data_IF_646703967798
#
_entry.id   IF_646703967798
#
_cell.length_a   1.000
_cell.length_b   1.000
_cell.length_c   1.000
_cell.angle_alpha   90.00
_cell.angle_beta   90.00
_cell.angle_gamma   90.00
#
_symmetry.space_group_name_H-M   'P 1'
#
loop_
_entity.id
_entity.type
_entity.pdbx_description
1 polymer ?
#
# COMPACT_ATOMS: atom_id res chain seq x y z
N UNK A 1 -28.49 -7.57 -17.85
CA UNK A 1 -27.62 -5.78 -18.26
C UNK A 1 -26.50 -5.57 -18.19
N UNK A 2 -26.21 -5.36 -19.17
CA UNK A 2 -24.46 -5.09 -19.63
C UNK A 2 -24.31 -3.58 -18.36
N UNK A 3 -23.76 -3.26 -17.30
CA UNK A 3 -23.25 -2.50 -16.45
C UNK A 3 -22.35 -1.51 -16.99
N UNK A 4 -22.18 -0.49 -18.55
CA UNK A 4 -21.58 0.35 -19.17
C UNK A 4 -20.77 0.85 -17.86
N UNK A 5 -19.61 0.16 -17.46
CA UNK A 5 -18.41 1.11 -16.93
C UNK A 5 -18.83 2.51 -17.31
N UNK A 6 -18.91 3.49 -15.75
CA UNK A 6 -18.97 4.89 -16.03
C UNK A 6 -17.23 5.20 -16.24
N UNK A 7 -17.18 5.76 -17.51
CA UNK A 7 -15.63 5.67 -17.58
C UNK A 7 -15.05 6.89 -16.82
N UNK A 8 -16.12 8.26 -16.71
CA UNK A 8 -15.73 9.49 -15.65
C UNK A 8 -15.72 8.87 -14.46
N UNK A 9 -16.49 7.86 -13.96
CA UNK A 9 -15.87 7.91 -12.46
C UNK A 9 -14.85 6.66 -12.51
N UNK A 10 -14.01 6.14 -13.61
CA UNK A 10 -13.72 5.30 -12.99
C UNK A 10 -12.17 6.06 -13.89
N UNK A 11 -11.66 6.75 -14.26
CA UNK A 11 -10.89 8.30 -14.88
C UNK A 11 -10.64 9.00 -12.79
N UNK A 12 -11.64 9.62 -12.13
CA UNK A 12 -12.06 10.05 -11.15
C UNK A 12 -10.88 9.03 -10.01
N UNK A 13 -11.67 7.27 -9.87
CA UNK A 13 -11.19 6.95 -8.98
C UNK A 13 -9.77 6.38 -9.47
N UNK A 14 -9.46 6.49 -10.63
CA UNK A 14 -7.73 6.32 -10.64
C UNK A 14 -7.17 7.38 -10.62
N UNK A 15 -7.41 8.66 -10.70
CA UNK A 15 -7.15 9.66 -10.47
C UNK A 15 -6.46 9.30 -8.37
N UNK A 16 -7.73 8.89 -7.93
CA UNK A 16 -7.28 8.67 -6.48
C UNK A 16 -6.55 7.59 -5.84
N UNK A 17 -6.16 6.77 -6.89
CA UNK A 17 -4.99 5.42 -6.76
C UNK A 17 -3.93 6.64 -6.75
N UNK A 18 -3.48 7.38 -8.05
CA UNK A 18 -2.67 8.42 -8.08
C UNK A 18 -2.10 8.82 -6.57
N UNK A 19 -2.91 9.75 -5.72
CA UNK A 19 -2.96 10.61 -5.43
C UNK A 19 -2.81 9.61 -3.26
N UNK A 20 -3.25 8.70 -3.51
CA UNK A 20 -2.57 7.61 -3.21
C UNK A 20 -0.99 6.91 -2.87
N UNK A 21 -0.94 7.41 -4.17
CA UNK A 21 0.79 7.45 -3.81
C UNK A 21 1.21 8.17 -3.30
N UNK A 22 0.95 9.43 -2.78
CA UNK A 22 1.55 10.20 -2.26
C UNK A 22 2.09 10.17 -0.75
N UNK A 23 1.80 9.03 -0.39
CA UNK A 23 2.29 8.87 1.13
C UNK A 23 3.54 8.47 0.88
N UNK A 24 4.02 7.51 -0.16
CA UNK A 24 4.96 7.13 -0.82
C UNK A 24 6.87 8.12 -0.75
N UNK A 25 6.09 9.22 -0.84
CA UNK A 25 7.07 10.18 -0.50
C UNK A 25 7.77 10.41 0.72
N UNK A 26 7.23 10.01 1.74
CA UNK A 26 7.84 9.82 3.05
C UNK A 26 8.86 8.76 3.26
N UNK A 27 8.98 7.78 2.27
CA UNK A 27 10.18 7.48 2.10
C UNK A 27 11.63 8.46 1.86
N UNK A 28 11.61 8.90 0.68
CA UNK A 28 12.31 9.94 0.07
C UNK A 28 12.70 10.87 0.92
N UNK A 29 11.22 11.83 1.34
CA UNK A 29 11.03 13.17 2.22
C UNK A 29 12.20 12.70 3.14
N UNK A 30 11.97 11.65 4.46
CA UNK A 30 12.34 11.70 5.40
C UNK A 30 14.13 11.58 5.40
N UNK A 31 14.90 11.14 4.29
CA UNK A 31 15.90 11.49 4.11
C UNK A 31 16.60 13.17 3.50
N UNK A 32 15.77 13.79 3.43
CA UNK A 32 15.86 15.15 3.24
C UNK A 32 16.00 15.93 4.13
N UNK A 33 14.85 15.45 4.76
CA UNK A 33 14.41 15.68 6.42
C UNK A 33 15.59 15.64 7.41
N UNK A 34 16.13 14.21 7.09
CA UNK A 34 17.53 13.88 7.90
C UNK A 34 18.60 14.63 7.74
N UNK A 35 18.60 15.11 6.55
CA UNK A 35 19.97 15.83 6.22
C UNK A 35 20.11 17.63 6.25
N UNK A 36 18.68 17.96 6.18
CA UNK A 36 18.51 19.60 6.73
C UNK A 36 18.55 19.50 8.21
N UNK A 37 17.98 18.50 9.18
CA UNK A 37 17.60 18.77 10.15
C UNK A 37 18.99 18.41 11.33
N UNK A 38 20.08 17.94 10.33
CA UNK A 38 20.92 16.66 11.47
C UNK A 38 20.62 15.67 11.77
N UNK A 39 19.87 14.56 12.00
CA UNK A 39 19.41 14.21 12.47
C UNK A 39 19.72 12.62 12.68
N UNK A 40 19.54 12.21 13.43
CA UNK A 40 20.48 10.32 13.41
C UNK A 40 19.26 9.69 12.66
N UNK A 41 19.59 8.32 12.14
CA UNK A 41 18.87 7.65 11.12
C UNK A 41 17.95 6.92 12.55
N UNK A 42 17.51 6.37 13.47
CA UNK A 42 16.12 6.53 14.22
C UNK A 42 15.37 6.98 14.30
N UNK A 43 15.74 8.77 14.71
CA UNK A 43 15.06 9.58 14.26
C UNK A 43 14.40 9.60 13.06
N UNK A 44 15.04 9.84 11.92
CA UNK A 44 14.57 9.47 10.94
C UNK A 44 13.52 8.80 10.37
N UNK A 45 13.67 7.48 10.90
CA UNK A 45 12.86 6.81 10.76
C UNK A 45 11.51 6.41 11.53
N UNK A 46 10.99 7.49 12.63
CA UNK A 46 9.81 7.52 12.89
C UNK A 46 8.83 8.13 11.63
N UNK A 47 9.40 8.82 11.00
CA UNK A 47 8.74 9.58 9.78
C UNK A 47 7.76 8.29 9.23
N UNK A 48 8.78 7.76 8.53
CA UNK A 48 7.77 6.11 7.61
C UNK A 48 7.38 4.75 9.02
N UNK A 49 7.70 5.38 9.97
CA UNK A 49 6.89 4.24 10.77
C UNK A 49 5.35 4.81 11.02
N UNK A 50 5.69 6.37 11.57
CA UNK A 50 4.24 6.75 11.62
C UNK A 50 3.29 6.24 10.30
N UNK A 51 3.42 6.25 9.34
CA UNK A 51 2.16 5.66 8.38
C UNK A 51 1.85 4.41 8.40
N UNK A 52 2.63 3.35 8.66
CA UNK A 52 1.66 2.05 9.52
C UNK A 52 1.42 1.73 10.73
N UNK A 53 1.70 2.56 11.60
CA UNK A 53 1.29 3.12 12.85
C UNK A 53 -0.44 3.66 13.11
N UNK A 54 -0.40 4.53 11.86
CA UNK A 54 -1.98 5.10 11.65
C UNK A 54 -2.58 4.22 10.82
N UNK A 55 -2.66 3.18 9.92
CA UNK A 55 -3.26 2.30 9.45
C UNK A 55 -4.03 1.34 10.36
N UNK A 56 -2.88 0.96 11.47
CA UNK A 56 -3.75 0.30 12.83
C UNK A 56 -4.83 0.90 13.43
N UNK A 57 -4.22 1.82 13.67
CA UNK A 57 -5.56 3.00 14.34
C UNK A 57 -6.87 3.36 13.54
N UNK A 58 -6.53 3.51 12.37
CA UNK A 58 -7.90 4.66 11.83
C UNK A 58 -8.48 3.51 10.49
N UNK A 59 -7.77 2.70 9.94
CA UNK A 59 -8.37 1.37 9.36
C UNK A 59 -10.04 1.04 9.35
N UNK A 60 -9.85 0.50 10.78
CA UNK A 60 -11.09 -0.12 11.65
C UNK A 60 -11.99 1.23 11.43
N UNK A 61 -12.18 2.46 12.17
CA UNK A 61 -12.82 3.71 12.02
C UNK A 61 -13.52 4.31 11.01
N UNK A 62 -12.15 3.72 9.76
CA UNK A 62 -12.85 4.81 9.00
C UNK A 62 -14.06 3.37 7.92
N UNK A 63 -13.94 2.39 8.18
CA UNK A 63 -14.66 1.58 7.79
C UNK A 63 -15.60 1.59 8.23
N UNK A 64 -15.96 2.10 9.61
CA UNK A 64 -17.20 2.37 10.80
C UNK A 64 -17.62 3.68 10.07
N UNK A 65 -17.11 4.65 9.98
CA UNK A 65 -17.25 5.97 9.21
C UNK A 65 -18.38 6.08 7.72
N UNK A 66 -17.19 5.14 6.95
CA UNK A 66 -18.46 4.87 5.69
C UNK A 66 -19.60 4.47 5.37
N UNK A 67 -19.51 3.36 6.78
CA UNK A 67 -21.14 3.27 6.57
C UNK A 67 -22.23 4.68 7.46
N UNK A 68 -21.88 5.39 7.62
CA UNK A 68 -22.42 6.75 8.49
C UNK A 68 -22.24 8.38 7.09
N UNK A 69 -21.57 8.03 6.13
CA UNK A 69 -21.20 9.16 5.67
C UNK A 69 -20.83 8.57 4.16
N UNK A 70 -20.71 7.53 3.66
CA UNK A 70 -20.64 6.88 2.18
C UNK A 70 -19.13 6.28 2.42
N UNK A 71 -18.64 6.10 1.23
CA UNK A 71 -17.37 5.78 0.44
C UNK A 71 -16.99 6.51 -0.20
N UNK A 72 -17.52 7.32 -0.93
CA UNK A 72 -17.32 8.53 -1.98
C UNK A 72 -17.10 10.21 -1.13
N UNK A 73 -17.61 9.83 -0.06
CA UNK A 73 -17.46 11.25 1.27
C UNK A 73 -16.50 10.51 1.81
N UNK A 74 -16.18 9.39 2.24
CA UNK A 74 -14.72 9.21 3.11
C UNK A 74 -13.46 9.62 2.37
N UNK A 75 -13.53 9.10 0.71
CA UNK A 75 -12.21 9.31 -0.09
C UNK A 75 -12.25 10.90 -0.26
N UNK A 76 -13.25 11.63 -0.53
CA UNK A 76 -13.31 13.35 -0.36
C UNK A 76 -12.43 14.04 0.51
N UNK A 77 -12.81 13.67 2.28
CA UNK A 77 -12.10 13.66 3.14
C UNK A 77 -10.36 13.38 3.25
N UNK A 78 -10.21 12.19 2.80
CA UNK A 78 -8.79 11.48 2.73
C UNK A 78 -8.43 12.28 2.02
N UNK A 79 -8.59 12.85 0.66
CA UNK A 79 -8.31 14.17 -0.34
C UNK A 79 -7.76 15.40 0.22
N UNK A 80 -9.07 15.70 1.24
CA UNK A 80 -8.77 16.97 1.96
C UNK A 80 -7.64 17.06 3.18
N UNK A 81 -7.92 15.77 3.61
CA UNK A 81 -6.76 15.73 4.87
C UNK A 81 -5.16 15.42 4.53
N UNK A 82 -4.97 14.53 3.22
CA UNK A 82 -3.72 14.84 2.38
C UNK A 82 -3.40 15.51 2.03
N UNK A 83 -4.02 16.85 1.37
CA UNK A 83 -4.02 18.46 0.56
C UNK A 83 -3.57 19.23 2.20
N UNK A 84 -3.89 19.20 3.43
CA UNK A 84 -3.99 19.69 4.18
C UNK A 84 -2.50 19.34 4.40
N UNK A 85 -2.10 18.25 4.63
CA UNK A 85 -0.57 17.73 4.88
C UNK A 85 0.05 17.84 4.39
N UNK A 86 0.17 17.90 2.89
CA UNK A 86 1.23 18.21 1.92
C UNK A 86 1.80 19.63 1.84
N UNK A 87 0.61 20.72 2.51
CA UNK A 87 0.14 22.37 2.64
C UNK A 87 1.51 22.78 3.73
N UNK A 88 1.48 21.95 5.09
CA UNK A 88 1.98 22.00 6.37
C UNK A 88 3.62 22.48 5.79
N UNK A 89 4.01 21.62 5.63
CA UNK A 89 5.96 21.31 5.04
C UNK A 89 6.40 22.36 4.00
N UNK A 90 5.58 23.51 3.51
CA UNK A 90 5.49 24.68 2.69
C UNK A 90 5.80 25.80 3.31
N UNK A 91 4.87 25.73 4.35
CA UNK A 91 5.51 26.84 5.63
C UNK A 91 6.28 26.57 6.44
N UNK A 92 7.20 25.59 6.72
CA UNK A 92 8.31 25.36 7.62
C UNK A 92 8.90 24.28 7.28
N UNK A 93 10.21 23.90 8.54
CA UNK A 93 10.98 22.99 8.22
C UNK A 93 11.27 22.73 9.59
N UNK A 94 10.97 22.97 10.61
CA UNK A 94 11.14 21.91 12.23
C UNK A 94 10.75 20.64 12.03
N UNK A 95 11.37 19.57 13.19
CA UNK A 95 11.34 18.38 13.36
C UNK A 95 9.67 17.78 13.77
N UNK A 96 8.69 19.21 14.31
CA UNK A 96 7.83 19.03 14.44
C UNK A 96 6.53 19.36 13.55
N UNK A 97 6.99 20.24 12.52
CA UNK A 97 6.66 20.73 11.96
C UNK A 97 6.32 19.14 10.51
N UNK A 98 7.03 18.52 10.19
CA UNK A 98 7.32 17.77 9.44
C UNK A 98 6.59 16.16 10.38
N UNK A 99 6.99 16.27 11.71
CA UNK A 99 6.17 14.82 11.81
C UNK A 99 4.91 15.19 11.76
N UNK A 100 3.75 16.23 12.46
CA UNK A 100 2.69 16.11 11.82
C UNK A 100 2.21 16.21 10.11
N UNK A 101 2.85 16.86 9.88
CA UNK A 101 2.28 16.85 8.59
C UNK A 101 2.42 15.02 7.92
N UNK A 102 3.40 14.38 8.20
CA UNK A 102 3.60 13.05 7.89
C UNK A 102 2.82 12.16 8.71
N UNK A 103 2.58 12.12 9.78
CA UNK A 103 1.27 11.97 10.43
C UNK A 103 0.01 11.93 9.75
N UNK A 104 -0.32 13.33 9.49
CA UNK A 104 -1.36 13.85 8.37
C UNK A 104 -1.54 13.07 6.90
N UNK A 105 -0.64 12.95 6.64
CA UNK A 105 -0.13 12.17 5.76
C UNK A 105 -0.80 10.48 5.54
N UNK A 106 -0.08 10.01 6.52
CA UNK A 106 -0.55 8.48 7.22
C UNK A 106 -2.01 8.35 7.23
N UNK A 107 -2.63 9.45 7.91
CA UNK A 107 -4.09 9.28 8.40
C UNK A 107 -4.87 9.23 6.99
N UNK A 108 -4.60 10.27 6.16
CA UNK A 108 -4.99 10.84 5.08
C UNK A 108 -4.89 9.33 3.95
N UNK A 109 -3.54 8.58 4.16
CA UNK A 109 -3.68 7.37 2.69
C UNK A 109 -4.45 6.80 3.76
N UNK A 110 -4.67 6.28 5.16
CA UNK A 110 -5.30 5.14 5.84
C UNK A 110 -6.80 5.42 5.19
N UNK A 111 -7.18 6.84 5.47
CA UNK A 111 -8.30 6.74 4.81
C UNK A 111 -8.92 6.62 3.39
N UNK A 112 -8.02 7.16 2.79
CA UNK A 112 -8.31 6.93 1.17
C UNK A 112 -8.26 5.14 0.61
N UNK A 113 -7.02 4.64 1.44
CA UNK A 113 -6.83 3.02 1.32
C UNK A 113 -8.37 2.29 1.70
N UNK A 114 -8.66 2.62 2.76
CA UNK A 114 -9.92 2.00 3.34
C UNK A 114 -10.88 2.02 3.02
N UNK A 115 -11.27 3.77 2.04
CA UNK A 115 -12.71 3.47 1.06
C UNK A 115 -12.73 4.08 0.12
N UNK A 116 -11.62 3.68 -0.98
CA UNK A 116 -10.76 3.74 -2.07
C UNK A 116 -11.28 2.46 -2.69
N UNK A 117 -10.71 1.32 -2.48
CA UNK A 117 -11.12 0.00 -2.29
C UNK A 117 -12.48 -0.48 -2.22
N UNK A 118 -13.23 -0.52 -1.72
CA UNK A 118 -14.97 -0.51 -1.91
C UNK A 118 -15.44 -0.01 -2.90
N UNK A 119 -14.98 1.25 -2.78
CA UNK A 119 -15.09 2.39 -4.00
C UNK A 119 -15.15 1.98 -4.66
N UNK A 120 -14.32 1.29 -5.07
CA UNK A 120 -14.19 0.67 -6.83
C UNK A 120 -14.82 -0.68 -7.45
N UNK A 121 -15.01 -1.36 -6.21
CA UNK A 121 -16.34 -2.38 -6.27
C UNK A 121 -17.82 -2.28 -6.82
N UNK A 122 -18.02 -0.69 -6.12
CA UNK A 122 -19.33 -0.01 -6.59
C UNK A 122 -18.97 0.56 -8.01
N UNK A 123 -17.85 0.97 -8.97
CA UNK A 123 -17.44 1.70 -10.21
C UNK A 123 -17.84 0.22 -10.97
N UNK A 124 -17.30 -1.23 -10.52
CA UNK A 124 -16.82 -1.97 -11.77
C UNK A 124 -17.45 -3.40 -11.59
N UNK A 125 -18.39 -3.81 -10.37
CA UNK A 125 -18.96 -4.31 -10.49
C UNK A 125 -17.74 -5.66 -9.71
N UNK A 126 -17.94 -6.85 -9.04
CA UNK A 126 -17.60 -7.81 -9.05
C UNK A 126 -16.70 -8.82 -9.88
N UNK A 127 -16.32 -9.13 -10.79
CA UNK A 127 -15.95 -9.64 -11.81
C UNK A 127 -14.42 -9.10 -12.32
N UNK A 128 -14.85 -7.50 -12.37
CA UNK A 128 -13.72 -7.13 -12.25
C UNK A 128 -12.66 -6.68 -11.26
N UNK A 129 -13.27 -6.55 -10.35
CA UNK A 129 -12.37 -5.97 -9.24
C UNK A 129 -11.46 -6.12 -8.94
N UNK A 130 -10.80 -7.29 -9.13
CA UNK A 130 -8.97 -7.74 -8.46
C UNK A 130 -8.17 -7.10 -9.86
N UNK A 131 -9.16 -7.46 -11.11
CA UNK A 131 -8.35 -6.43 -11.90
C UNK A 131 -8.11 -5.14 -12.07
N UNK A 132 -9.22 -4.48 -11.89
CA UNK A 132 -9.76 -3.32 -11.62
C UNK A 132 -8.39 -2.34 -10.40
N UNK A 133 -8.73 -3.23 -8.90
CA UNK A 133 -7.41 -2.48 -8.16
C UNK A 133 -6.10 -2.74 -8.35
N UNK A 134 -5.63 -4.29 -9.51
CA UNK A 134 -4.11 -4.00 -9.41
C UNK A 134 -3.83 -3.18 -10.52
N UNK A 135 -4.99 -2.61 -10.90
CA UNK A 135 -4.74 -1.22 -12.02
C UNK A 135 -4.41 -0.52 -11.56
N UNK A 136 -5.12 -0.01 -10.54
CA UNK A 136 -5.36 1.48 -9.19
C UNK A 136 -3.63 1.11 -8.51
N UNK A 137 -2.97 -0.05 -8.14
CA UNK A 137 -1.98 -0.22 -7.78
C UNK A 137 -0.77 0.10 -8.56
N UNK A 138 -1.31 0.11 -9.94
CA UNK A 138 -0.17 0.27 -10.80
C UNK A 138 -0.21 1.78 -10.95
N UNK A 139 -1.22 2.57 -10.70
CA UNK A 139 -1.79 4.10 -11.08
C UNK A 139 -0.57 4.49 -9.75
N UNK A 140 -0.98 3.94 -8.80
CA UNK A 140 -0.64 4.40 -7.38
C UNK A 140 1.21 4.45 -7.50
N UNK A 141 1.59 3.12 -8.23
CA UNK A 141 2.86 2.93 -8.22
C UNK A 141 3.89 4.28 -9.19
N UNK A 142 3.00 4.62 -9.96
CA UNK A 142 3.58 5.61 -11.08
C UNK A 142 3.51 6.99 -10.15
N UNK A 143 2.81 7.81 -9.46
CA UNK A 143 3.21 8.45 -8.20
C UNK A 143 4.31 8.19 -7.29
N UNK A 144 4.58 7.12 -6.66
CA UNK A 144 5.48 6.71 -5.59
C UNK A 144 6.66 6.92 -6.73
N UNK A 145 6.81 6.42 -7.73
CA UNK A 145 8.24 6.54 -8.76
C UNK A 145 8.75 8.18 -9.07
N UNK A 146 7.71 8.51 -9.12
CA UNK A 146 8.11 10.21 -9.74
C UNK A 146 8.42 10.95 -8.35
N UNK A 147 8.12 10.58 -7.19
CA UNK A 147 8.45 11.64 -5.64
C UNK A 147 10.28 11.74 -5.97
N UNK A 148 11.22 10.79 -5.67
CA UNK A 148 12.41 10.98 -5.59
C UNK A 148 12.50 11.69 -7.18
N UNK A 149 12.19 11.63 -8.08
CA UNK A 149 13.20 12.49 -9.11
C UNK A 149 12.51 14.02 -8.70
N UNK A 150 11.21 14.08 -8.67
CA UNK A 150 10.54 15.30 -8.31
C UNK A 150 11.33 15.77 -7.31
N UNK A 151 11.55 15.78 -6.09
CA UNK A 151 12.54 16.00 -4.73
C UNK A 151 14.04 16.01 -5.27
N UNK A 152 14.44 15.34 -6.23
CA UNK A 152 16.14 15.49 -6.39
C UNK A 152 16.14 16.52 -7.66
N UNK A 153 15.04 16.70 -8.13
CA UNK A 153 15.08 17.82 -9.39
C UNK A 153 14.81 19.67 -8.50
N UNK A 154 13.77 19.46 -7.74
CA UNK A 154 13.70 20.07 -6.93
C UNK A 154 14.78 20.99 -5.96
N UNK A 155 15.91 20.11 -5.42
CA UNK A 155 17.05 20.09 -4.57
C UNK A 155 18.39 20.76 -5.42
N UNK A 156 17.90 20.70 -6.93
CA UNK A 156 18.88 20.62 -7.79
C UNK A 156 18.48 21.95 -8.88
N UNK A 157 17.24 22.34 -8.23
CA UNK A 157 16.89 23.54 -8.86
C UNK A 157 16.76 23.05 -10.51
N UNK A 158 16.94 22.11 -10.71
CA UNK A 158 16.00 21.56 -12.50
C UNK A 158 14.48 21.87 -12.96
N UNK A 159 13.89 22.46 -11.52
CA UNK A 159 12.86 22.89 -11.63
C UNK A 159 12.45 23.93 -10.93
N UNK A 160 11.32 24.65 -11.07
CA UNK A 160 11.37 25.71 -11.04
C UNK A 160 10.60 25.12 -9.38
N UNK A 161 11.68 25.78 -7.79
CA UNK A 161 11.17 25.40 -6.56
C UNK A 161 10.63 26.45 -5.38
N UNK A 162 10.86 27.94 -6.34
CA UNK A 162 10.26 29.13 -5.53
C UNK A 162 10.94 28.85 -4.01
N UNK A 163 12.16 28.33 -4.29
CA UNK A 163 13.14 28.56 -2.95
C UNK A 163 13.20 27.49 -1.79
N UNK A 164 11.86 26.92 -2.05
CA UNK A 164 11.63 25.61 -1.28
C UNK A 164 12.62 24.53 -1.47
N UNK A 165 13.08 24.18 -2.23
CA UNK A 165 13.77 23.40 -2.74
C UNK A 165 13.26 21.83 -3.03
N UNK A 166 13.88 20.66 -2.52
CA UNK A 166 13.23 19.60 -3.30
C UNK A 166 11.71 19.59 -2.21
N UNK A 167 11.30 20.30 -1.62
CA UNK A 167 10.18 20.72 -0.90
C UNK A 167 8.98 21.04 -2.00
N UNK A 168 9.24 21.32 -3.24
CA UNK A 168 8.58 21.38 -4.26
C UNK A 168 7.74 20.05 -4.58
N UNK A 169 8.02 19.42 -4.29
CA UNK A 169 7.57 17.85 -4.00
C UNK A 169 5.93 18.19 -3.50
N UNK A 170 5.35 18.51 -2.56
CA UNK A 170 4.70 18.90 -1.42
C UNK A 170 3.56 20.02 -2.51
N UNK A 171 3.81 20.89 -3.44
CA UNK A 171 3.02 21.86 -3.87
C UNK A 171 2.35 20.58 -4.95
N UNK A 172 3.02 20.12 -5.63
CA UNK A 172 2.74 19.37 -6.92
C UNK A 172 1.99 18.25 -6.67
N UNK A 173 2.09 17.88 -5.50
CA UNK A 173 0.77 16.80 -4.86
C UNK A 173 0.16 17.15 -4.41
N UNK A 174 0.22 18.31 -3.99
CA UNK A 174 -1.10 19.07 -3.53
C UNK A 174 -1.79 19.89 -4.62
N UNK A 175 -1.19 20.38 -6.05
CA UNK A 175 -2.10 20.36 -6.93
C UNK A 175 -2.47 19.30 -7.88
N UNK A 176 -2.43 18.01 -7.63
CA UNK A 176 -2.59 16.96 -8.06
C UNK A 176 -4.51 16.56 -7.29
N UNK A 177 -3.86 16.29 -6.00
CA UNK A 177 -4.92 16.04 -4.96
C UNK A 177 -6.17 16.70 -5.00
N UNK A 178 -5.70 18.16 -4.97
CA UNK A 178 -7.22 19.53 -5.57
C UNK A 178 -7.81 18.71 -6.72
N UNK A 179 -6.89 18.92 -8.05
CA UNK A 179 -7.07 18.21 -9.20
C UNK A 179 -8.37 17.23 -9.15
N UNK A 180 -7.40 16.01 -8.20
CA UNK A 180 -8.34 14.46 -7.62
C UNK A 180 -9.72 14.55 -6.88
N UNK A 181 -9.71 15.69 -6.09
CA UNK A 181 -10.67 15.82 -5.49
C UNK A 181 -12.02 16.60 -6.04
N UNK A 182 -11.66 17.47 -7.02
CA UNK A 182 -12.44 18.12 -7.89
C UNK A 182 -13.40 17.32 -8.95
N UNK A 183 -12.33 15.95 -9.61
CA UNK A 183 -12.91 15.64 -10.72
C UNK A 183 -13.94 14.19 -9.87
N UNK A 184 -13.17 13.82 -8.77
CA UNK A 184 -14.10 12.98 -7.94
C UNK A 184 -15.71 13.62 -7.28
N UNK A 185 -15.48 14.72 -6.80
CA UNK A 185 -16.62 15.84 -6.68
C UNK A 185 -18.06 15.93 -7.49
N UNK A 186 -17.40 15.95 -8.73
CA UNK A 186 -17.96 16.08 -10.28
C UNK A 186 -18.51 14.60 -10.65
N UNK A 187 -18.31 13.42 -10.09
CA UNK A 187 -18.10 12.31 -10.93
C UNK A 187 -19.75 11.87 -9.84
N UNK A 188 -20.41 11.20 -10.94
CA UNK A 188 -21.74 10.76 -10.52
C UNK A 188 -21.76 9.59 -9.91
N UNK A 189 -21.33 8.54 -8.75
CA UNK A 189 -21.70 7.29 -8.24
C UNK A 189 -22.24 7.26 -7.33
N UNK A 190 -23.43 6.27 -7.87
CA UNK A 190 -24.49 5.27 -7.22
C UNK A 190 -23.68 4.86 -6.14
N UNK A 191 -23.57 5.34 -5.11
CA UNK A 191 -23.31 4.49 -3.80
C UNK A 191 -25.38 4.02 -2.94
N UNK A 192 -25.05 2.79 -3.07
CA UNK A 192 -26.19 2.03 -2.17
C UNK A 192 -26.22 2.06 -0.89
N UNK A 193 -26.74 2.96 -0.42
CA UNK A 193 -26.81 3.03 1.06
C UNK A 193 -27.02 1.35 1.77
N UNK A 194 -26.08 1.71 2.63
CA UNK A 194 -25.46 0.68 3.75
C UNK A 194 -27.23 -0.03 4.48
N UNK A 195 -27.98 -1.01 4.24
CA UNK A 195 -29.07 -1.33 5.04
C UNK A 195 -28.80 -1.65 6.31
N UNK A 196 -27.82 -1.46 6.84
CA UNK A 196 -27.76 -1.40 8.25
C UNK A 196 -27.66 0.01 8.98
N UNK A 197 -28.02 0.94 8.54
CA UNK A 197 -28.23 2.27 8.43
C UNK A 197 -29.40 2.47 9.02
N UNK A 198 -30.30 1.59 8.23
CA UNK A 198 -31.45 2.13 8.27
C UNK A 198 -32.61 1.50 10.13
N UNK A 199 -32.22 1.97 10.62
CA UNK A 199 -32.85 1.21 12.14
C UNK A 199 -32.07 0.92 13.11
N UNK A 200 -30.47 1.06 13.48
CA UNK A 200 -29.69 0.91 14.91
C UNK A 200 -29.15 2.26 15.44
N UNK A 201 -30.34 2.80 16.68
CA UNK A 201 -29.01 3.91 17.26
C UNK A 201 -28.03 2.76 17.78
N UNK A 202 -27.02 2.25 17.03
CA UNK A 202 -26.42 1.50 17.51
C UNK A 202 -25.26 2.19 18.91
N UNK A 203 -24.19 2.05 19.56
CA UNK A 203 -23.23 3.03 19.83
C UNK A 203 -22.35 2.60 18.99
N UNK A 204 -21.72 3.67 19.26
CA UNK A 204 -20.14 3.41 18.31
C UNK A 204 -19.55 2.52 18.83
N UNK A 205 -19.37 2.34 19.62
CA UNK A 205 -18.54 0.84 20.72
C UNK A 205 -18.96 -0.31 19.69
N UNK A 206 -20.37 -0.42 19.71
CA UNK A 206 -20.74 -1.53 19.42
C UNK A 206 -20.53 -2.34 18.06
N UNK A 207 -20.87 -0.77 17.56
CA UNK A 207 -20.40 -0.91 15.66
C UNK A 207 -18.79 -1.46 15.57
N UNK A 208 -17.64 -1.07 16.56
CA UNK A 208 -16.04 -1.33 16.40
C UNK A 208 -16.39 -2.92 16.68
N UNK A 209 -17.05 -3.07 18.17
CA UNK A 209 -17.14 -4.69 18.39
C UNK A 209 -17.56 -5.79 17.27
N UNK A 210 -18.57 -5.42 16.36
CA UNK A 210 -19.15 -5.95 15.02
C UNK A 210 -18.07 -6.14 13.74
N UNK A 211 -17.06 -4.88 14.05
CA UNK A 211 -16.29 -5.29 12.77
C UNK A 211 -15.17 -5.76 13.65
N UNK A 212 -14.67 -5.93 14.41
CA UNK A 212 -13.48 -7.14 15.13
C UNK A 212 -14.54 -8.55 15.47
N UNK A 213 -15.72 -9.11 15.43
CA UNK A 213 -16.44 -9.89 15.69
C UNK A 213 -16.28 -10.87 14.19
N UNK A 214 -15.90 -9.87 12.61
CA UNK A 214 -15.72 -10.30 11.66
C UNK A 214 -14.49 -11.48 11.76
N UNK A 215 -13.33 -11.11 12.50
CA UNK A 215 -12.39 -11.66 12.31
C UNK A 215 -12.19 -13.15 12.93
N UNK A 216 -14.12 -13.44 13.65
CA UNK A 216 -14.59 -14.62 13.73
C UNK A 216 -14.71 -15.43 12.52
N UNK A 217 -14.81 -15.20 11.81
CA UNK A 217 -15.06 -15.56 10.61
C UNK A 217 -14.19 -16.51 9.69
N UNK A 218 -13.91 -17.48 9.50
CA UNK A 218 -12.46 -18.19 9.11
C UNK A 218 -12.00 -17.48 8.04
N UNK A 219 -12.88 -16.88 6.73
CA UNK A 219 -12.32 -16.30 5.50
C UNK A 219 -11.52 -15.18 5.38
N UNK A 220 -12.58 -13.98 6.41
CA UNK A 220 -12.25 -13.24 7.00
C UNK A 220 -10.70 -12.96 7.62
N UNK A 221 -10.69 -13.91 8.86
CA UNK A 221 -9.37 -13.93 8.94
C UNK A 221 -8.02 -14.23 8.61
N UNK A 222 -7.99 -15.74 7.70
CA UNK A 222 -7.35 -15.68 6.70
C UNK A 222 -7.06 -14.50 6.00
N UNK A 223 -7.30 -14.15 5.22
CA UNK A 223 -7.24 -12.91 4.34
C UNK A 223 -6.76 -12.05 4.84
N UNK A 224 -6.98 -11.62 6.12
CA UNK A 224 -6.26 -10.41 7.10
C UNK A 224 -5.05 -10.91 7.77
N UNK A 225 -4.60 -12.18 7.85
CA UNK A 225 -3.62 -12.78 7.93
C UNK A 225 -2.78 -12.67 6.56
N UNK A 226 -3.40 -13.33 5.27
CA UNK A 226 -2.64 -13.13 3.94
C UNK A 226 -1.80 -11.66 3.48
N UNK A 227 -2.94 -10.49 3.99
CA UNK A 227 -2.62 -9.30 3.41
C UNK A 227 -1.30 -9.04 4.56
N UNK A 228 -1.22 -9.14 5.78
CA UNK A 228 -0.33 -8.83 6.78
C UNK A 228 1.08 -9.56 6.11
N UNK A 229 0.89 -10.68 5.72
CA UNK A 229 1.85 -11.66 5.18
C UNK A 229 2.35 -11.01 3.68
N UNK A 230 1.49 -9.99 2.94
CA UNK A 230 2.41 -9.89 2.00
C UNK A 230 2.27 -8.49 2.02
N UNK A 231 2.24 -7.40 2.67
CA UNK A 231 2.91 -6.87 3.09
C UNK A 231 4.26 -6.92 3.73
N UNK A 232 4.23 -7.69 4.77
CA UNK A 232 5.31 -8.10 5.24
C UNK A 232 6.64 -8.60 4.20
N UNK A 233 6.59 -9.08 3.30
CA UNK A 233 7.16 -9.74 2.68
C UNK A 233 7.34 -8.42 1.96
N UNK A 234 6.50 -7.51 1.10
CA UNK A 234 6.93 -6.34 0.56
C UNK A 234 7.89 -5.28 1.42
N UNK A 235 7.59 -4.91 2.33
CA UNK A 235 8.21 -3.92 2.98
C UNK A 235 9.45 -4.96 3.74
N UNK A 236 9.65 -6.78 3.71
CA UNK A 236 11.15 -7.14 4.52
C UNK A 236 11.72 -7.31 3.24
N UNK A 237 11.03 -7.89 1.94
CA UNK A 237 12.07 -7.74 0.94
C UNK A 237 12.89 -6.17 0.21
N UNK A 238 12.48 -5.24 0.57
CA UNK A 238 12.80 -3.60 0.31
C UNK A 238 14.13 -3.95 1.10
N UNK A 239 13.59 -3.98 2.48
CA UNK A 239 15.09 -3.90 4.00
C UNK A 239 15.77 -4.48 3.87
N UNK A 240 15.56 -6.14 3.28
CA UNK A 240 16.37 -7.61 3.41
C UNK A 240 17.24 -7.25 2.26
N UNK A 241 16.75 -7.04 0.92
CA UNK A 241 17.65 -7.31 -0.37
C UNK A 241 18.73 -6.64 -0.92
N UNK A 242 19.14 -5.09 -0.17
CA UNK A 242 20.48 -4.72 -0.06
C UNK A 242 21.24 -5.48 0.86
N UNK A 243 20.80 -5.65 1.66
CA UNK A 243 21.60 -6.34 3.11
C UNK A 243 21.93 -7.97 2.13
N UNK A 244 21.25 -8.36 1.62
CA UNK A 244 22.03 -9.63 1.65
C UNK A 244 23.15 -9.87 0.18
N UNK A 245 22.62 -8.62 -0.48
CA UNK A 245 23.98 -8.34 -1.35
C UNK A 245 24.96 -7.31 -1.36
N UNK A 246 25.46 -7.20 0.51
CA UNK A 246 26.21 -6.37 0.85
C UNK A 246 27.03 -7.56 1.63
N UNK A 247 26.29 -8.79 2.74
CA UNK A 247 26.28 -10.04 3.19
C UNK A 247 27.47 -11.15 2.14
N UNK A 248 26.92 -11.15 0.64
CA UNK A 248 26.85 -12.24 0.38
C UNK A 248 27.90 -11.92 -0.59
N UNK A 249 27.52 -10.50 -1.55
CA UNK A 249 28.49 -10.12 -2.63
C UNK A 249 29.90 -9.15 -2.55
N UNK A 250 29.87 -8.65 -1.38
CA UNK A 250 30.59 -7.94 -0.31
C UNK A 250 30.60 -6.38 -1.43
N UNK A 251 29.30 -6.23 -2.23
CA UNK A 251 29.69 -5.10 -2.62
C UNK A 251 29.31 -3.69 -1.92
N UNK A 252 29.39 -2.65 -2.11
CA UNK A 252 29.23 -1.09 -2.13
C UNK A 252 27.49 -1.13 -1.82
N UNK A 253 27.31 -0.20 -0.49
CA UNK A 253 25.71 0.35 -0.35
C UNK A 253 25.17 0.59 -1.36
N UNK A 254 26.12 1.50 -2.29
CA UNK A 254 25.38 1.84 -3.77
C UNK A 254 25.17 1.22 -4.76
N UNK A 255 25.70 0.10 -4.86
CA UNK A 255 25.63 -0.93 -6.00
C UNK A 255 23.95 -1.64 -5.55
N UNK A 256 24.23 -2.35 -3.64
CA UNK A 256 23.26 -2.95 -3.34
C UNK A 256 21.78 -2.18 -2.86
N UNK A 257 21.90 -0.92 -3.23
CA UNK A 257 20.58 0.12 -3.28
C UNK A 257 19.61 -0.53 -4.56
N UNK A 258 20.88 -0.85 -6.13
CA UNK A 258 20.00 -1.30 -6.84
C UNK A 258 19.27 -2.45 -6.58
N UNK A 259 19.14 -3.16 -5.97
CA UNK A 259 17.99 -4.11 -5.49
C UNK A 259 16.65 -3.82 -5.38
N UNK A 260 16.85 -2.84 -4.09
CA UNK A 260 15.38 -1.76 -3.68
C UNK A 260 14.68 -1.53 -4.89
N UNK A 261 15.25 -0.75 -6.02
CA UNK A 261 14.74 -0.40 -7.78
C UNK A 261 14.82 -1.43 -8.28
N UNK A 262 15.26 -2.60 -8.50
CA UNK A 262 14.97 -3.66 -8.90
C UNK A 262 13.28 -4.54 -8.63
N UNK A 263 13.29 -4.43 -7.35
CA UNK A 263 12.22 -5.01 -6.83
C UNK A 263 11.19 -4.35 -7.40
N UNK A 264 11.08 -2.80 -7.14
CA UNK A 264 9.60 -2.30 -7.59
C UNK A 264 9.34 -2.10 -8.93
N UNK A 265 10.22 -2.19 -9.70
CA UNK A 265 10.32 -2.31 -11.30
C UNK A 265 9.35 -3.48 -11.82
N UNK A 266 9.94 -4.56 -11.21
CA UNK A 266 9.07 -6.10 -11.40
C UNK A 266 7.47 -6.00 -10.62
N UNK A 267 7.73 -5.00 -9.14
CA UNK A 267 6.66 -4.85 -8.96
C UNK A 267 5.39 -4.44 -9.68
N UNK A 268 5.81 -3.46 -10.36
CA UNK A 268 5.47 -2.37 -11.14
C UNK A 268 5.15 -3.00 -12.49
N UNK A 269 5.77 -3.60 -13.12
CA UNK A 269 5.47 -4.59 -14.27
C UNK A 269 4.37 -5.66 -13.70
N UNK A 270 4.50 -6.20 -13.03
CA UNK A 270 3.85 -7.20 -12.04
C UNK A 270 2.34 -6.45 -12.02
N UNK A 271 1.79 -5.40 -11.60
CA UNK A 271 0.62 -4.80 -11.38
C UNK A 271 0.28 -4.05 -12.70
N UNK A 272 0.92 -3.77 -13.74
CA UNK A 272 0.54 -3.56 -15.00
C UNK A 272 0.29 -4.82 -15.86
N UNK A 273 1.27 -6.25 -15.93
CA UNK A 273 0.93 -7.00 -16.57
C UNK A 273 -0.40 -7.56 -15.76
N UNK A 274 -0.57 -7.67 -14.89
CA UNK A 274 -1.54 -8.52 -13.85
C UNK A 274 -3.17 -7.75 -14.47
N UNK A 275 -2.98 -6.60 -14.43
CA UNK A 275 -4.39 -5.79 -14.87
C UNK A 275 -5.06 -6.71 -16.10
N UNK A 276 -4.18 -7.32 -17.08
CA UNK A 276 -4.71 -7.84 -18.36
C UNK A 276 -4.97 -9.39 -17.59
N UNK A 277 -3.91 -9.89 -17.15
CA UNK A 277 -3.93 -11.15 -16.73
C UNK A 277 -5.38 -11.32 -15.92
N UNK A 278 -5.29 -10.88 -15.15
CA UNK A 278 -6.60 -11.41 -14.70
C UNK A 278 -7.90 -11.05 -14.91
N UNK A 279 -7.88 -10.66 -16.36
CA UNK A 279 -9.31 -10.59 -17.13
C UNK A 279 -9.56 -11.50 -17.79
N UNK A 280 -8.15 -12.83 -17.83
CA UNK A 280 -8.36 -13.90 -18.90
C UNK A 280 -7.82 -15.53 -18.27
N UNK A 281 -7.25 -15.17 -17.31
CA UNK A 281 -6.80 -15.94 -15.99
C UNK A 281 -7.66 -16.14 -14.89
N UNK A 282 -7.86 -17.49 -15.26
CA UNK A 282 -8.51 -17.58 -13.71
C UNK A 282 -7.81 -17.34 -12.23
N UNK A 283 -8.19 -16.31 -10.93
CA UNK A 283 -7.65 -15.73 -10.10
C UNK A 283 -7.19 -16.49 -9.59
N UNK A 284 -7.23 -17.87 -9.54
CA UNK A 284 -6.97 -19.03 -8.13
C UNK A 284 -5.56 -19.78 -8.61
N UNK A 285 -5.27 -19.63 -9.82
CA UNK A 285 -4.41 -20.30 -11.20
C UNK A 285 -3.15 -18.73 -11.12
N UNK A 286 -3.69 -17.64 -11.50
CA UNK A 286 -2.93 -16.57 -11.54
C UNK A 286 -2.32 -16.30 -9.65
N UNK A 287 -3.10 -16.70 -8.54
CA UNK A 287 -2.48 -16.35 -7.35
C UNK A 287 -1.61 -17.29 -7.15
N UNK A 288 -1.65 -18.69 -7.44
CA UNK A 288 -0.76 -20.10 -7.54
C UNK A 288 0.42 -19.89 -8.03
N UNK A 289 0.18 -19.19 -9.47
CA UNK A 289 1.55 -18.97 -10.15
C UNK A 289 2.38 -17.59 -9.33
N UNK A 290 2.20 -16.68 -9.03
CA UNK A 290 2.33 -16.03 -8.17
C UNK A 290 3.06 -16.19 -6.72
N UNK A 291 2.63 -16.84 -5.99
CA UNK A 291 3.22 -17.59 -4.45
C UNK A 291 4.01 -18.45 -4.70
N UNK A 292 4.45 -19.29 -6.29
CA UNK A 292 5.08 -20.73 -6.44
C UNK A 292 5.93 -19.60 -6.76
N UNK A 293 6.10 -18.42 -7.99
CA UNK A 293 7.85 -17.48 -8.04
C UNK A 293 7.70 -16.83 -6.82
N UNK A 294 7.20 -16.06 -5.68
CA UNK A 294 7.80 -16.25 -4.29
C UNK A 294 8.34 -17.27 -4.06
N UNK A 295 7.89 -18.43 -3.59
CA UNK A 295 8.89 -19.56 -3.22
C UNK A 295 10.05 -19.95 -3.64
N UNK A 296 10.13 -19.82 -4.97
CA UNK A 296 11.05 -19.80 -5.84
C UNK A 296 12.57 -18.91 -5.36
N UNK A 297 11.78 -17.69 -5.67
CA UNK A 297 12.59 -16.29 -5.13
C UNK A 297 12.98 -16.45 -3.60
N UNK A 298 12.46 -17.20 -2.50
CA UNK A 298 12.68 -17.20 -1.07
C UNK A 298 14.11 -18.74 -0.99
N UNK A 299 13.63 -19.43 -1.94
CA UNK A 299 14.88 -20.77 -2.05
C UNK A 299 15.76 -19.83 -2.79
N UNK A 300 16.30 -18.80 -3.53
CA UNK A 300 17.07 -18.64 -4.49
C UNK A 300 18.02 -17.18 -3.65
N UNK A 301 16.95 -16.20 -2.91
CA UNK A 301 17.62 -15.62 -1.91
C UNK A 301 18.19 -16.40 -0.65
N UNK A 302 17.62 -17.84 -0.34
CA UNK A 302 18.66 -18.40 0.96
C UNK A 302 19.96 -19.19 0.44
N UNK A 303 19.99 -19.96 -0.69
CA UNK A 303 21.17 -20.40 -0.81
C UNK A 303 21.74 -19.53 -2.30
N UNK A 304 21.26 -18.87 -2.89
CA UNK A 304 22.09 -18.34 -3.57
C UNK A 304 23.47 -16.89 -3.54
N UNK A 305 24.47 -17.43 -4.46
CA UNK A 305 25.88 -16.71 -4.06
C UNK A 305 26.26 -16.27 -5.26
N UNK A 306 25.60 -16.45 -6.44
CA UNK A 306 25.70 -15.11 -7.53
C UNK A 306 24.94 -13.57 -7.67
N UNK A 307 25.44 -12.77 -8.04
CA UNK A 307 24.88 -11.62 -8.67
C UNK A 307 23.76 -12.02 -9.14
N UNK A 308 23.85 -13.19 -10.48
CA UNK A 308 22.66 -13.25 -11.22
C UNK A 308 21.25 -13.94 -10.40
N UNK A 309 21.51 -14.54 -10.10
CA UNK A 309 20.34 -16.01 -8.40
C UNK A 309 19.98 -14.73 -8.14
N UNK A 310 20.47 -14.05 -7.39
CA UNK A 310 19.77 -12.86 -6.08
C UNK A 310 19.09 -11.87 -7.03
N UNK A 311 19.39 -11.22 -8.25
CA UNK A 311 18.63 -10.38 -8.74
C UNK A 311 17.62 -10.84 -9.43
N UNK A 312 17.46 -12.17 -10.16
CA UNK A 312 16.50 -13.00 -10.54
C UNK A 312 15.60 -13.39 -9.00
N UNK A 313 15.93 -13.67 -8.13
CA UNK A 313 14.82 -14.22 -7.38
C UNK A 313 14.27 -12.81 -6.39
N UNK A 314 14.75 -11.53 -6.18
CA UNK A 314 14.46 -10.10 -6.24
C UNK A 314 13.15 -9.87 -7.26
N UNK A 315 13.59 -9.94 -7.91
CA UNK A 315 12.56 -9.97 -9.19
C UNK A 315 11.15 -10.76 -9.17
N UNK A 316 11.27 -11.96 -8.95
CA UNK A 316 10.69 -12.91 -8.86
C UNK A 316 9.52 -12.92 -8.03
N UNK A 317 10.68 -12.22 -7.10
CA UNK A 317 9.11 -11.88 -5.59
C UNK A 317 8.65 -10.62 -5.85
N UNK A 318 9.18 -9.91 -6.62
CA UNK A 318 8.74 -7.94 -6.92
C UNK A 318 7.39 -8.39 -7.65
N UNK A 319 7.41 -9.29 -8.54
CA UNK A 319 6.51 -9.43 -9.73
C UNK A 319 5.20 -10.59 -9.18
N UNK A 320 5.90 -11.98 -8.38
CA UNK A 320 5.34 -12.41 -7.91
C UNK A 320 4.28 -11.89 -6.91
N UNK A 321 4.87 -11.05 -5.77
CA UNK A 321 4.20 -10.27 -4.91
C UNK A 321 2.86 -9.13 -5.47
N UNK A 322 3.38 -8.38 -6.22
CA UNK A 322 2.88 -7.49 -7.00
C UNK A 322 1.24 -7.51 -7.03
N UNK A 323 0.12 -8.64 -7.17
CA UNK A 323 -0.73 -8.62 -7.13
C UNK A 323 -1.73 -9.64 -6.13
N UNK A 324 -1.37 -10.30 -4.88
CA UNK A 324 -1.66 -10.19 -3.95
C UNK A 324 -2.62 -9.69 -3.24
N UNK A 325 -1.98 -8.73 -2.58
CA UNK A 325 -3.20 -7.85 -2.19
C UNK A 325 -4.22 -7.33 -2.93
N UNK A 326 -4.59 -7.64 -4.01
CA UNK A 326 -5.52 -7.14 -4.86
C UNK A 326 -6.84 -8.13 -5.11
N UNK A 327 -6.34 -9.43 -4.93
CA UNK A 327 -6.58 -10.46 -4.93
C UNK A 327 -7.34 -11.00 -3.67
N UNK A 328 -6.63 -10.92 -2.86
CA UNK A 328 -6.83 -11.14 -1.49
C UNK A 328 -8.31 -10.37 -1.14
N UNK A 329 -8.15 -9.05 -1.24
CA UNK A 329 -8.63 -7.76 -1.25
C UNK A 329 -10.52 -8.00 -1.66
N UNK A 330 -9.84 -8.34 -3.27
CA UNK A 330 -11.34 -8.40 -3.46
C UNK A 330 -12.02 -9.19 -3.24
N UNK A 331 -11.66 -10.61 -3.06
CA UNK A 331 -12.20 -11.62 -2.42
C UNK A 331 -12.63 -11.68 -0.79
N UNK A 332 -12.03 -10.85 -0.15
CA UNK A 332 -12.85 -10.36 0.92
C UNK A 332 -13.68 -9.66 1.03
N UNK A 333 -13.78 -8.67 0.37
CA UNK A 333 -15.36 -7.83 -0.21
C UNK A 333 -16.08 -8.47 -0.61
N UNK A 334 -15.98 -9.72 -1.92
CA UNK A 334 -16.84 -10.25 -2.32
C UNK A 334 -17.43 -11.59 -1.24
N UNK A 335 -16.79 -12.01 -0.34
CA UNK A 335 -17.12 -13.01 0.62
C UNK A 335 -17.96 -12.74 1.44
N UNK A 336 -18.18 -11.26 1.87
CA UNK A 336 -18.70 -10.55 2.54
C UNK A 336 -19.50 -9.10 2.15
N UNK A 337 -20.51 -9.66 1.14
CA UNK A 337 -20.87 -8.32 0.34
C UNK A 337 -21.73 -7.10 1.52
N UNK A 338 -22.25 -7.75 2.44
CA UNK A 338 -23.31 -7.06 3.48
C UNK A 338 -22.36 -5.90 4.66
N UNK A 339 -21.12 -6.50 4.22
CA UNK A 339 -20.21 -5.62 5.25
C UNK A 339 -18.66 -5.09 4.69
N UNK A 340 -18.86 -4.85 3.34
CA UNK A 340 -17.68 -4.58 2.87
C UNK A 340 -16.81 -3.73 3.24
N UNK A 341 -17.27 -2.29 3.94
CA UNK A 341 -16.98 -1.29 4.52
C UNK A 341 -15.90 -1.87 5.55
N UNK A 342 -16.61 -2.64 6.70
CA UNK A 342 -16.27 -3.12 7.40
C UNK A 342 -14.87 -4.04 7.51
N UNK A 343 -15.24 -5.00 6.21
CA UNK A 343 -14.17 -5.95 6.22
C UNK A 343 -13.00 -4.98 5.43
N UNK A 344 -13.24 -3.85 4.63
CA UNK A 344 -12.18 -3.43 4.30
C UNK A 344 -11.30 -2.53 5.46
N UNK A 345 -12.05 -2.00 6.31
CA UNK A 345 -11.74 -1.42 7.49
C UNK A 345 -10.40 -2.86 8.35
N UNK A 346 -10.68 -3.74 8.62
CA UNK A 346 -10.20 -4.99 8.68
C UNK A 346 -8.70 -5.68 7.82
N UNK A 347 -9.21 -5.00 6.65
CA UNK A 347 -8.19 -5.40 4.91
C UNK A 347 -6.90 -4.30 5.41
N UNK A 348 -7.25 -3.40 5.85
CA UNK A 348 -6.24 -2.22 5.35
C UNK A 348 -5.80 -2.54 7.32
N UNK A 349 -6.03 -2.71 8.11
CA UNK A 349 -5.31 -2.68 9.33
C UNK A 349 -4.32 -3.79 8.80
N UNK A 350 -4.76 -4.83 8.51
CA UNK A 350 -3.45 -5.81 8.30
C UNK A 350 -2.08 -4.96 7.79
N UNK A 351 -2.41 -3.83 7.08
CA UNK A 351 -1.08 -3.46 6.39
C UNK A 351 -0.19 -3.18 7.83
N UNK A 352 -0.38 -3.05 8.70
CA UNK A 352 0.37 -3.25 9.78
C UNK A 352 1.39 -4.15 10.03
N UNK A 353 0.88 -5.49 9.36
CA UNK A 353 2.35 -6.53 8.96
C UNK A 353 3.63 -5.52 8.45
N UNK A 354 3.60 -4.85 8.06
CA UNK A 354 4.44 -3.58 7.35
C UNK A 354 5.48 -3.60 8.58
N UNK A 355 4.77 -3.39 9.85
CA UNK A 355 6.17 -3.48 10.95
C UNK A 355 6.21 -4.19 11.71
N UNK A 356 5.09 -4.85 11.81
CA UNK A 356 5.67 -6.60 12.50
C UNK A 356 6.57 -7.87 11.91
N UNK A 357 6.56 -8.10 10.54
CA UNK A 357 7.46 -8.66 9.94
C UNK A 357 8.76 -8.02 9.77
N UNK A 358 8.88 -6.81 9.47
CA UNK A 358 10.46 -6.34 9.92
C UNK A 358 11.22 -6.21 11.31
N UNK A 359 10.05 -6.03 12.59
CA UNK A 359 10.39 -6.41 13.43
C UNK A 359 11.18 -8.31 14.19
N UNK A 360 10.29 -9.06 13.50
CA UNK A 360 10.61 -10.40 13.47
C UNK A 360 11.74 -11.19 12.57
N UNK A 361 12.10 -9.97 11.32
CA UNK A 361 13.40 -10.34 10.46
C UNK A 361 14.45 -9.87 11.44
N UNK A 362 14.04 -8.49 11.85
CA UNK A 362 15.62 -8.10 13.09
C UNK A 362 16.09 -9.14 13.62
N UNK A 363 15.03 -9.59 14.42
CA UNK A 363 15.47 -10.84 15.37
C UNK A 363 16.01 -12.03 15.24
N UNK A 364 15.46 -12.49 13.72
CA UNK A 364 15.98 -13.44 13.06
C UNK A 364 17.42 -13.21 12.30
N UNK A 365 17.58 -12.38 11.89
CA UNK A 365 18.86 -11.96 11.50
C UNK A 365 19.88 -11.78 12.45
N UNK A 366 19.92 -10.86 13.61
CA UNK A 366 20.47 -11.35 14.08
C UNK A 366 21.39 -12.14 15.08
N UNK A 367 20.38 -13.31 14.91
CA UNK A 367 20.57 -14.76 15.22
C UNK A 367 21.26 -15.31 13.79
N UNK A 368 21.07 -15.32 13.01
CA UNK A 368 21.36 -16.32 11.43
C UNK A 368 21.98 -15.60 10.52
N UNK A 369 22.22 -13.88 10.50
CA UNK A 369 22.62 -13.64 9.38
C UNK A 369 20.91 -12.95 8.46
N UNK A 370 21.25 -12.61 7.38
CA UNK A 370 19.96 -12.01 6.58
C UNK A 370 19.44 -13.51 6.26
N UNK A 371 19.97 -14.54 6.09
CA UNK A 371 19.38 -15.35 6.01
C UNK A 371 18.08 -16.10 6.88
N UNK A 372 17.78 -15.35 8.22
CA UNK A 372 16.94 -15.34 9.40
C UNK A 372 16.25 -14.58 8.88
N UNK A 373 16.59 -13.43 8.30
CA UNK A 373 14.72 -12.86 7.51
C UNK A 373 14.12 -13.08 6.84
N UNK A 374 15.42 -14.01 5.56
CA UNK A 374 14.45 -14.46 3.98
C UNK A 374 13.66 -16.11 4.79
N UNK A 375 13.91 -16.46 6.10
CA UNK A 375 13.21 -17.83 6.40
C UNK A 375 12.45 -17.01 7.45
N UNK A 376 11.48 -15.75 7.63
CA UNK A 376 10.42 -15.14 8.28
C UNK A 376 9.83 -14.33 6.69
N UNK A 377 10.50 -14.30 6.06
CA UNK A 377 9.31 -14.05 4.63
C UNK A 377 9.20 -15.29 4.13
N UNK A 378 9.75 -16.60 3.84
CA UNK A 378 9.49 -17.44 3.66
C UNK A 378 8.38 -18.37 4.45
N UNK A 379 7.90 -17.96 5.35
CA UNK A 379 6.78 -18.75 6.55
C UNK A 379 5.59 -17.73 6.10
N UNK A 380 5.85 -16.49 5.63
CA UNK A 380 4.84 -15.45 5.13
C UNK A 380 4.29 -16.31 3.69
N UNK A 381 5.27 -16.67 2.72
CA UNK A 381 4.80 -16.93 1.56
C UNK A 381 4.02 -18.39 1.62
N UNK A 382 4.65 -19.61 2.39
CA UNK A 382 4.09 -20.86 2.27
C UNK A 382 2.61 -20.53 3.03
N UNK A 383 2.35 -19.45 4.18
CA UNK A 383 0.87 -19.06 4.45
C UNK A 383 -0.28 -18.90 3.51
N UNK A 384 1.47 -17.99 2.35
CA UNK A 384 -0.38 -17.33 1.37
C UNK A 384 -0.41 -18.50 0.27
N UNK A 385 0.44 -19.43 0.46
CA UNK A 385 0.38 -20.69 -0.59
C UNK A 385 -0.88 -21.75 -0.25
N UNK A 386 -0.87 -21.90 1.32
CA UNK A 386 -2.16 -22.16 1.65
C UNK A 386 -3.18 -21.97 1.77
N UNK A 387 -3.06 -20.23 1.85
CA UNK A 387 -4.19 -19.39 1.60
C UNK A 387 -4.86 -19.46 0.20
N UNK A 388 -3.96 -20.05 -0.82
CA UNK A 388 -4.43 -20.48 -2.23
C UNK A 388 -5.85 -21.11 -2.85
N UNK A 389 -5.95 -21.97 -1.39
CA UNK A 389 -7.66 -22.81 -1.36
C UNK A 389 -8.25 -22.21 -1.28
N UNK A 390 -8.83 -21.20 -0.86
CA UNK A 390 -9.25 -19.97 -0.77
C UNK A 390 -9.52 -19.04 -1.72
N UNK A 391 -8.85 -18.92 -2.67
CA UNK A 391 -9.20 -18.08 -3.77
C UNK A 391 -9.94 -18.76 -4.96
N UNK A 392 -10.97 -18.32 -5.51
CA UNK A 392 -11.87 -18.40 -6.35
C UNK A 392 -11.53 -18.12 -7.59
#
# INVERSE_FOLDING_TARGET
>A
MSNKINTRALISVMLCFFAMGFVDLVGIASNYVKKDLMLNDATANIFPSLVFFWFLIFSVPTGVMMNKIGRKKTVMLSLLVTIVALLIPIFGESFMIMLIAFSLLGIGNTLMQTSLNPLVATVVGGNHLASTLTFGQFVKAIASFMAPYIAAWGATQAIPSFGIGWRVLFPIYMAIGIVASLLLLFSHIHEEKSATVQGSSATVGRQFAECFKLLGRPFVLLSFIGIMCHVGIDVGTNTTAPKILIERLRVSLDDAAFATSLYFIFRTIGCFTGTFFLRIINNRLFFVISVVMMLLSMCGLLVGTSKLILYVSIALVGYGNSNIFSLIFAQALQNVPEKQNEVSGLMIMGLFGGTVFPLIMGLASDAMGQAGAVIVMAVGVIYLFTYSKNVK
#
